data_IF_209033010656
#
_entry.id   IF_209033010656
#
_cell.length_a   1.000
_cell.length_b   1.000
_cell.length_c   1.000
_cell.angle_alpha   90.00
_cell.angle_beta   90.00
_cell.angle_gamma   90.00
#
_symmetry.space_group_name_H-M   'P 1'
#
loop_
_entity.id
_entity.type
_entity.pdbx_description
1 polymer ?
#
# COMPACT_ATOMS: atom_id res chain seq x y z
N UNK A 1 2.23 -29.14 5.90
CA UNK A 1 3.91 -29.06 6.31
C UNK A 1 3.43 -30.21 7.47
N UNK A 2 4.79 -31.20 7.75
CA UNK A 2 4.66 -31.14 9.22
C UNK A 2 5.60 -30.43 10.20
N UNK A 3 4.91 -30.62 11.32
CA UNK A 3 5.57 -29.45 12.13
C UNK A 3 7.54 -29.92 12.34
N UNK A 4 7.45 -31.07 12.31
CA UNK A 4 8.74 -31.74 12.34
C UNK A 4 10.07 -31.38 11.16
N UNK A 5 9.14 -30.89 10.06
CA UNK A 5 9.91 -30.33 8.67
C UNK A 5 9.20 -29.95 7.91
N UNK A 6 9.08 -27.94 8.62
CA UNK A 6 8.77 -26.88 7.98
C UNK A 6 9.62 -26.38 6.47
N UNK A 7 10.26 -27.30 5.88
CA UNK A 7 11.13 -26.41 4.84
C UNK A 7 10.26 -27.15 3.67
N UNK A 8 10.46 -26.59 2.64
CA UNK A 8 9.77 -27.15 1.39
C UNK A 8 10.40 -26.64 0.28
N UNK A 9 10.77 -27.25 -0.64
CA UNK A 9 11.04 -27.10 -2.06
C UNK A 9 10.80 -26.23 -3.15
N UNK A 10 11.23 -25.31 -3.47
CA UNK A 10 10.94 -23.99 -4.38
C UNK A 10 9.55 -23.99 -5.06
N UNK A 11 9.98 -25.24 -5.68
CA UNK A 11 8.92 -25.82 -7.10
C UNK A 11 8.00 -26.47 -6.51
N UNK A 12 7.69 -27.30 -5.79
CA UNK A 12 6.75 -27.62 -4.64
C UNK A 12 5.79 -26.24 -4.03
N UNK A 13 6.62 -25.47 -3.30
CA UNK A 13 6.14 -24.19 -2.70
C UNK A 13 5.47 -23.79 -3.55
N UNK A 14 5.79 -22.77 -4.54
CA UNK A 14 4.86 -22.37 -5.89
C UNK A 14 3.94 -23.14 -6.55
N UNK A 15 3.89 -24.57 -6.79
CA UNK A 15 2.99 -25.48 -7.36
C UNK A 15 1.62 -25.18 -6.06
N UNK A 16 1.84 -25.19 -4.62
CA UNK A 16 0.74 -25.13 -4.13
C UNK A 16 0.35 -23.92 -4.03
N UNK A 17 0.99 -23.03 -3.84
CA UNK A 17 0.69 -21.55 -3.76
C UNK A 17 0.13 -21.73 -5.54
N UNK A 18 0.04 -21.64 -6.76
CA UNK A 18 0.23 -21.82 -7.57
C UNK A 18 -1.49 -22.53 -7.83
N UNK A 19 -1.60 -23.53 -7.20
CA UNK A 19 -2.79 -24.41 -7.16
C UNK A 19 -4.32 -23.63 -6.05
N UNK A 20 -3.70 -23.30 -5.14
CA UNK A 20 -4.54 -22.32 -4.20
C UNK A 20 -4.66 -21.33 -4.78
N UNK A 21 -4.28 -20.51 -5.59
CA UNK A 21 -4.58 -19.67 -6.48
C UNK A 21 -5.67 -19.80 -7.16
N UNK A 22 -5.38 -20.82 -7.86
CA UNK A 22 -6.38 -21.12 -9.38
C UNK A 22 -7.38 -21.53 -8.89
N UNK A 23 -7.37 -22.80 -7.47
CA UNK A 23 -8.63 -23.23 -6.68
C UNK A 23 -9.97 -22.13 -6.61
N UNK A 24 -9.28 -20.97 -6.07
CA UNK A 24 -9.89 -19.48 -5.49
C UNK A 24 -10.54 -19.05 -7.12
N UNK A 25 -9.74 -18.87 -8.08
CA UNK A 25 -10.12 -17.83 -9.04
C UNK A 25 -11.54 -18.09 -9.59
N UNK A 26 -12.15 -19.43 -9.21
CA UNK A 26 -13.26 -19.45 -9.68
C UNK A 26 -14.62 -19.00 -9.13
N UNK A 27 -14.37 -18.96 -7.35
CA UNK A 27 -15.70 -18.15 -7.14
C UNK A 27 -15.44 -16.25 -7.16
N UNK A 28 -16.54 -16.07 -7.96
CA UNK A 28 -16.57 -14.80 -8.50
C UNK A 28 -17.19 -14.15 -7.16
N UNK A 29 -16.13 -13.80 -6.22
CA UNK A 29 -16.41 -12.78 -5.04
C UNK A 29 -16.51 -10.99 -5.29
N UNK A 30 -17.25 -10.41 -4.62
CA UNK A 30 -17.53 -9.12 -4.89
C UNK A 30 -16.09 -8.18 -4.49
N UNK A 31 -14.93 -8.45 -4.77
CA UNK A 31 -13.60 -7.81 -5.11
C UNK A 31 -13.64 -7.56 -6.27
N UNK A 32 -13.88 -8.16 -7.42
CA UNK A 32 -13.44 -7.69 -8.89
C UNK A 32 -14.51 -6.23 -9.31
N UNK A 33 -14.22 -5.47 -7.88
CA UNK A 33 -14.87 -3.84 -7.91
C UNK A 33 -13.97 -3.15 -7.82
N UNK A 34 -12.80 -3.44 -6.62
CA UNK A 34 -11.99 -2.83 -6.09
C UNK A 34 -10.73 -2.56 -6.87
N UNK A 35 -10.43 -1.55 -7.30
CA UNK A 35 -9.59 -1.01 -8.20
C UNK A 35 -8.52 -0.73 -7.67
N UNK A 36 -7.14 -1.17 -7.14
CA UNK A 36 -6.05 -0.72 -6.60
C UNK A 36 -5.78 0.38 -6.95
N UNK A 37 -5.03 1.10 -6.34
CA UNK A 37 -4.20 2.77 -6.90
C UNK A 37 -2.91 2.19 -7.58
N UNK A 38 -2.60 2.76 -8.88
CA UNK A 38 -1.38 2.38 -9.28
C UNK A 38 -0.19 2.68 -8.66
N UNK A 39 1.32 2.52 -9.07
CA UNK A 39 2.19 2.70 -8.65
C UNK A 39 2.62 4.90 -9.09
N UNK A 40 2.44 4.80 -9.97
CA UNK A 40 2.53 6.08 -10.55
C UNK A 40 1.83 7.32 -9.47
N UNK A 41 0.81 6.94 -9.13
CA UNK A 41 -0.38 7.49 -8.36
C UNK A 41 -0.06 7.58 -6.81
N UNK A 42 0.38 6.57 -6.71
CA UNK A 42 1.20 6.51 -5.38
C UNK A 42 2.19 7.05 -4.99
N UNK A 43 3.32 7.46 -6.05
CA UNK A 43 4.23 8.45 -5.66
C UNK A 43 4.43 9.55 -5.65
N UNK A 44 2.81 9.84 -6.87
CA UNK A 44 2.41 11.46 -6.54
C UNK A 44 1.36 12.18 -5.66
N UNK A 45 0.63 10.57 -4.64
CA UNK A 45 0.08 11.33 -3.39
C UNK A 45 1.29 11.63 -2.53
N UNK A 46 2.65 10.73 -2.39
CA UNK A 46 3.23 10.91 -1.08
C UNK A 46 4.18 12.30 -1.97
N UNK A 47 4.53 12.46 -3.33
CA UNK A 47 5.08 13.82 -3.32
C UNK A 47 4.21 15.45 -2.83
N UNK A 48 2.40 14.61 -2.67
CA UNK A 48 1.73 16.28 -2.70
C UNK A 48 1.90 16.30 -0.97
N UNK A 49 1.86 14.81 -0.40
CA UNK A 49 1.81 14.77 1.10
C UNK A 49 3.25 15.55 1.81
N UNK A 50 4.49 15.30 1.25
CA UNK A 50 5.50 15.38 1.58
C UNK A 50 5.86 17.03 1.33
N UNK A 51 5.27 17.62 -0.21
CA UNK A 51 5.07 19.33 0.02
C UNK A 51 4.28 19.49 0.62
N UNK A 52 3.17 19.22 1.69
CA UNK A 52 2.51 19.83 2.83
C UNK A 52 2.59 19.66 3.43
N UNK A 53 3.57 18.90 4.65
CA UNK A 53 4.54 18.61 5.46
C UNK A 53 5.44 19.72 5.63
N UNK A 54 6.07 19.97 4.11
CA UNK A 54 7.11 21.30 3.96
C UNK A 54 6.91 22.59 4.62
N UNK A 55 5.45 22.75 4.00
CA UNK A 55 4.70 23.73 4.68
C UNK A 55 4.33 24.19 5.73
N UNK A 56 4.29 22.95 6.57
CA UNK A 56 4.12 23.05 8.10
C UNK A 56 4.51 23.91 9.00
N UNK A 57 4.69 24.85 9.70
CA UNK A 57 5.70 25.13 11.20
C UNK A 57 5.63 24.09 11.85
N UNK A 58 7.08 23.54 11.87
CA UNK A 58 7.39 22.17 12.48
C UNK A 58 8.70 22.90 13.69
N UNK A 59 8.72 22.38 15.27
CA UNK A 59 9.86 23.00 15.47
C UNK A 59 11.50 22.53 15.38
N UNK A 60 11.66 21.16 14.46
CA UNK A 60 12.80 20.68 14.20
C UNK A 60 12.74 20.32 13.02
N UNK A 61 13.82 19.95 12.23
CA UNK A 61 13.71 19.32 11.06
C UNK A 61 13.58 17.63 11.60
N UNK A 62 14.43 17.41 12.39
CA UNK A 62 14.10 15.97 13.02
C UNK A 62 12.23 15.46 12.48
N UNK A 63 11.31 15.99 13.05
CA UNK A 63 9.71 16.10 12.90
C UNK A 63 9.09 16.07 11.84
N UNK A 64 10.38 16.62 10.72
CA UNK A 64 9.40 17.11 9.63
C UNK A 64 10.20 15.65 8.88
N UNK A 65 11.22 15.10 9.10
CA UNK A 65 11.85 13.58 8.50
C UNK A 65 10.88 12.60 9.28
N UNK A 66 10.76 12.81 10.58
CA UNK A 66 9.79 11.91 11.15
C UNK A 66 8.78 11.54 10.56
N UNK A 67 7.51 12.69 10.01
CA UNK A 67 6.45 12.75 9.54
C UNK A 67 6.71 12.23 8.01
N UNK A 68 7.65 12.52 7.36
CA UNK A 68 7.67 11.45 5.77
C UNK A 68 7.79 10.48 5.76
N UNK A 69 9.19 9.80 7.01
CA UNK A 69 9.18 8.30 7.02
C UNK A 69 8.11 7.82 7.33
N UNK A 70 7.00 8.45 8.55
CA UNK A 70 5.38 7.92 8.90
C UNK A 70 4.65 7.56 7.81
N UNK A 71 4.28 8.78 7.17
CA UNK A 71 3.33 8.66 6.12
C UNK A 71 4.37 7.80 4.73
N UNK A 72 5.17 7.90 4.42
CA UNK A 72 5.45 7.01 3.62
C UNK A 72 5.33 5.21 3.88
N UNK A 73 5.45 4.98 5.53
CA UNK A 73 5.33 3.67 5.65
C UNK A 73 3.70 3.34 5.48
N UNK A 74 2.82 4.64 5.79
CA UNK A 74 1.41 4.14 5.99
C UNK A 74 1.20 3.96 4.34
N UNK A 75 1.42 5.09 3.63
CA UNK A 75 0.93 4.82 2.11
C UNK A 75 1.45 3.67 1.62
N UNK A 76 2.86 2.92 2.11
CA UNK A 76 3.13 2.07 1.38
C UNK A 76 3.01 0.76 1.75
N UNK A 77 2.28 0.36 3.44
CA UNK A 77 1.65 -1.08 3.95
C UNK A 77 0.11 -0.90 2.99
N UNK A 78 -0.92 0.67 3.19
CA UNK A 78 -1.87 0.35 2.46
C UNK A 78 -2.31 -0.13 1.39
N UNK A 79 -3.33 -0.90 1.34
CA UNK A 79 -3.92 -1.60 0.45
C UNK A 79 -4.91 -0.37 -0.47
N UNK A 80 -4.79 0.63 -0.77
CA UNK A 80 -5.32 1.97 -0.96
C UNK A 80 -6.01 1.96 -2.35
N UNK A 81 -7.09 1.89 -2.35
CA UNK A 81 -7.97 1.84 -3.61
C UNK A 81 -7.95 3.16 -4.47
N UNK A 82 -8.20 2.96 -5.79
CA UNK A 82 -7.72 4.22 -6.05
C UNK A 82 -8.98 5.26 -6.15
N UNK A 83 -9.99 4.80 -5.46
CA UNK A 83 -11.38 5.71 -5.21
C UNK A 83 -10.76 6.24 -3.65
N UNK A 84 -9.94 5.42 -2.66
CA UNK A 84 -9.53 6.54 -1.33
C UNK A 84 -8.40 7.12 -1.76
N UNK A 85 -7.45 7.16 -2.41
CA UNK A 85 -6.57 7.81 -3.06
C UNK A 85 -6.77 8.94 -3.78
N UNK A 86 -7.86 9.46 -4.63
CA UNK A 86 -8.34 9.96 -5.07
C UNK A 86 -9.00 10.91 -3.68
N UNK A 87 -9.78 10.64 -2.87
CA UNK A 87 -10.35 11.18 -1.53
C UNK A 87 -9.20 11.96 -1.06
N UNK A 88 -7.93 11.15 -0.82
CA UNK A 88 -6.76 11.75 0.11
C UNK A 88 -6.41 13.22 -1.12
N UNK A 89 -6.10 12.70 -2.21
CA UNK A 89 -5.70 14.07 -2.96
C UNK A 89 -6.33 15.33 -3.19
N UNK A 90 -7.52 15.13 -2.75
CA UNK A 90 -8.29 16.09 -2.53
C UNK A 90 -8.45 17.01 -1.24
N UNK A 91 -8.26 15.98 -0.48
CA UNK A 91 -8.55 15.99 1.24
C UNK A 91 -6.65 17.04 1.16
N UNK A 92 -5.43 16.64 0.70
CA UNK A 92 -4.55 17.17 0.81
C UNK A 92 -4.38 18.41 -0.39
N UNK A 93 -4.84 18.48 -1.26
CA UNK A 93 -5.07 19.82 -1.90
C UNK A 93 -5.95 21.11 -1.20
N UNK A 94 -6.62 20.96 -0.25
CA UNK A 94 -7.83 21.43 0.48
C UNK A 94 -6.59 22.46 1.51
N UNK A 95 -5.52 21.82 2.33
CA UNK A 95 -4.96 21.55 3.41
C UNK A 95 -4.07 23.28 2.98
N UNK A 96 -4.25 24.31 3.50
CA UNK A 96 -3.72 25.71 3.14
C UNK A 96 -2.05 25.37 4.31
#
# INVERSE_FOLDING_TARGET
>A
ASDKYGTLNVSHAAAILLYEIYKKGDEKTAVDKILPIKRAMKEELLKLIYKKIDSFKFSTQEKIDTQKKLWKKIIGKSFLTRREAMAMFGFFKKIK
#
